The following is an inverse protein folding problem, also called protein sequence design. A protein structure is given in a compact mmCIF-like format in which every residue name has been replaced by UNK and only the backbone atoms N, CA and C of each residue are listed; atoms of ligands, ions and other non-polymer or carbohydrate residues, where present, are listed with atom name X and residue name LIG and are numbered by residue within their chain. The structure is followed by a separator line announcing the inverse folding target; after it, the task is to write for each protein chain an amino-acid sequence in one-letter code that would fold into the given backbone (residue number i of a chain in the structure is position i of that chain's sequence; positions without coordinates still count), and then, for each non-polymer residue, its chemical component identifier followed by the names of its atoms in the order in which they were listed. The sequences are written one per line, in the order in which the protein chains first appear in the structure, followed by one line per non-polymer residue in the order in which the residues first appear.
data_IF_500171375215
#
_entry.id   IF_500171375215
#
_cell.length_a   1.000
_cell.length_b   1.000
_cell.length_c   1.000
_cell.angle_alpha   90.00
_cell.angle_beta   90.00
_cell.angle_gamma   90.00
#
_symmetry.space_group_name_H-M   'P 1'
#
loop_
_entity.id
_entity.type
_entity.pdbx_description
1 polymer ?
#
# COMPACT_ATOMS: atom_id res chain seq x y z
N UNK A 1 12.11 -7.28 -5.60
CA UNK A 1 10.76 -5.98 -5.09
C UNK A 1 11.82 -5.60 -3.86
N UNK A 2 11.54 -4.35 -3.65
CA UNK A 2 12.17 -3.61 -2.64
C UNK A 2 11.14 -3.14 -1.83
N UNK A 3 10.72 -3.43 -0.63
CA UNK A 3 9.28 -2.47 -0.04
C UNK A 3 10.32 -1.78 0.82
N UNK A 4 9.69 -0.57 0.55
CA UNK A 4 9.94 0.77 1.75
C UNK A 4 8.85 1.14 2.41
N UNK A 5 9.06 1.41 3.55
CA UNK A 5 7.69 2.22 4.20
C UNK A 5 8.62 3.38 5.06
N UNK A 6 7.91 4.86 4.40
CA UNK A 6 8.33 5.85 4.79
C UNK A 6 8.33 6.30 6.22
N UNK A 7 9.33 7.68 6.58
CA UNK A 7 8.85 8.02 7.78
C UNK A 7 7.46 8.52 8.15
N UNK A 8 7.06 9.07 7.33
CA UNK A 8 5.46 9.65 7.65
C UNK A 8 4.28 8.07 7.32
N UNK A 9 5.17 7.34 6.82
CA UNK A 9 3.87 6.28 7.13
C UNK A 9 4.06 5.54 8.14
N UNK A 10 5.54 5.17 8.66
CA UNK A 10 5.93 4.63 10.45
C UNK A 10 5.15 5.40 11.28
N UNK A 11 5.48 7.18 11.48
CA UNK A 11 4.71 7.83 11.79
C UNK A 11 3.21 7.32 12.00
N UNK A 12 2.07 7.41 10.81
CA UNK A 12 0.68 7.44 11.27
C UNK A 12 0.53 6.22 11.33
N UNK A 13 1.07 4.88 11.25
CA UNK A 13 0.92 3.07 11.66
C UNK A 13 1.09 3.33 13.38
N UNK A 14 1.99 4.74 13.80
CA UNK A 14 2.38 4.16 14.77
C UNK A 14 1.27 4.82 15.97
N UNK A 15 0.93 6.28 15.47
CA UNK A 15 -0.35 7.18 15.65
C UNK A 15 -1.51 5.87 15.99
N UNK A 16 -1.89 5.14 14.91
CA UNK A 16 -2.76 4.23 14.97
C UNK A 16 -2.81 2.91 15.41
N UNK A 17 -1.56 2.43 16.62
CA UNK A 17 -0.98 1.35 17.13
C UNK A 17 -1.41 0.07 15.87
N UNK A 18 -0.99 -0.35 14.54
CA UNK A 18 -1.02 -0.54 13.94
C UNK A 18 0.36 -1.15 13.32
N UNK A 19 0.91 -2.12 13.56
CA UNK A 19 1.90 -2.72 12.46
C UNK A 19 2.35 -3.07 11.31
N UNK A 20 1.13 -3.41 10.41
CA UNK A 20 1.05 -4.18 9.48
C UNK A 20 0.52 -3.01 8.28
N UNK A 21 0.67 -3.61 7.29
CA UNK A 21 -0.42 -2.78 5.92
C UNK A 21 -0.17 -4.14 5.08
N UNK A 22 -1.49 -3.44 3.63
CA UNK A 22 -2.18 -4.58 3.13
C UNK A 22 -1.68 -3.67 1.60
N UNK A 23 -1.85 -3.90 0.54
CA UNK A 23 -1.51 -3.24 -0.90
C UNK A 23 -3.12 -3.83 -1.51
N UNK A 24 -3.98 -3.13 -2.08
CA UNK A 24 -4.41 -3.59 -2.78
C UNK A 24 -4.72 -2.55 -4.49
N UNK A 25 -4.85 -3.46 -5.73
CA UNK A 25 -5.04 -2.58 -6.91
C UNK A 25 -6.66 -3.24 -7.32
N UNK A 26 -7.62 -1.90 -7.06
CA UNK A 26 -9.11 -1.74 -6.83
C UNK A 26 -9.31 -1.11 -8.66
N UNK A 27 -10.33 -0.78 -8.76
CA UNK A 27 -10.96 -0.12 -10.03
C UNK A 27 -11.62 1.33 -9.39
N UNK A 28 -11.82 1.89 -9.98
CA UNK A 28 -12.69 3.09 -10.42
C UNK A 28 -13.55 3.29 -11.60
N UNK A 29 -14.63 3.50 -11.50
CA UNK A 29 -15.70 3.83 -12.43
C UNK A 29 -16.03 4.96 -12.89
N UNK A 30 -15.28 5.34 -14.54
CA UNK A 30 -14.70 6.38 -14.83
C UNK A 30 -16.26 6.61 -16.19
N UNK A 31 -16.41 7.95 -16.91
CA UNK A 31 -16.89 7.76 -17.97
C UNK A 31 -16.29 6.86 -19.50
N UNK A 32 -14.64 6.36 -19.50
CA UNK A 32 -13.90 6.01 -20.15
C UNK A 32 -13.94 4.19 -20.12
N UNK A 33 -14.45 3.91 -18.48
CA UNK A 33 -14.50 2.41 -18.13
C UNK A 33 -14.19 2.09 -16.84
N UNK A 34 -12.94 1.17 -16.37
CA UNK A 34 -12.60 0.96 -14.84
C UNK A 34 -11.89 1.28 -15.09
N UNK A 35 -10.90 2.60 -14.58
CA UNK A 35 -9.32 2.61 -13.93
C UNK A 35 -8.61 2.42 -13.02
N UNK A 36 -7.73 1.62 -13.09
CA UNK A 36 -6.88 0.95 -12.29
C UNK A 36 -6.65 2.04 -10.96
N UNK A 37 -6.66 1.38 -9.59
CA UNK A 37 -6.47 2.36 -9.09
C UNK A 37 -5.41 1.41 -7.71
N UNK A 38 -4.71 2.20 -7.07
CA UNK A 38 -3.93 1.41 -6.25
C UNK A 38 -4.24 1.91 -4.59
N UNK A 39 -4.22 1.07 -3.89
CA UNK A 39 -4.81 1.45 -2.58
C UNK A 39 -3.88 0.82 -1.36
N UNK A 40 -3.36 0.85 -0.28
CA UNK A 40 -3.30 0.52 1.17
C UNK A 40 -4.02 0.62 2.23
N UNK A 41 -3.91 0.10 2.74
CA UNK A 41 -4.81 -0.28 3.69
C UNK A 41 -3.95 -1.12 5.04
N UNK A 42 -4.01 0.02 6.48
CA UNK A 42 -3.66 -0.60 7.56
C UNK A 42 -4.27 -2.11 8.29
N UNK A 43 -3.65 -3.03 8.81
CA UNK A 43 -3.73 -4.50 9.22
C UNK A 43 -3.14 -5.22 8.37
N UNK A 44 -4.22 -6.50 8.36
CA UNK A 44 -3.90 -7.87 7.40
C UNK A 44 -5.22 -8.19 6.81
N UNK A 45 -5.10 -8.42 5.64
CA UNK A 45 -6.19 -8.74 4.74
C UNK A 45 -6.28 -10.09 5.09
N UNK A 46 -7.87 -10.71 4.91
CA UNK A 46 -8.75 -11.64 5.33
C UNK A 46 -7.90 -12.95 5.09
N UNK A 47 -7.12 -12.78 4.03
CA UNK A 47 -6.57 -14.35 3.85
C UNK A 47 -5.10 -13.75 3.36
N UNK A 48 -4.05 -14.95 3.85
CA UNK A 48 -2.55 -13.98 3.44
C UNK A 48 -2.21 -14.74 1.89
N UNK A 49 -2.79 -15.71 1.57
CA UNK A 49 -2.77 -16.88 0.54
C UNK A 49 -2.37 -16.15 -0.66
N UNK A 50 -3.10 -15.01 -1.09
CA UNK A 50 -3.04 -13.83 -2.35
C UNK A 50 -1.77 -13.00 -1.95
N UNK A 51 -1.49 -13.09 -0.92
CA UNK A 51 -0.13 -11.78 -0.42
C UNK A 51 1.17 -12.54 -0.26
N UNK A 52 1.87 -11.78 -0.94
CA UNK A 52 3.53 -12.18 -0.45
C UNK A 52 3.71 -11.13 0.81
N UNK A 53 4.70 -11.42 1.72
CA UNK A 53 4.98 -10.67 2.88
C UNK A 53 6.38 -10.48 3.23
N UNK A 54 6.35 -8.99 2.96
CA UNK A 54 7.67 -7.96 3.72
C UNK A 54 7.73 -7.52 4.84
N UNK A 55 9.43 -7.46 5.03
CA UNK A 55 9.03 -6.90 6.37
C UNK A 55 10.01 -5.30 5.65
N UNK A 56 9.84 -4.37 6.42
CA UNK A 56 10.44 -2.95 6.12
C UNK A 56 10.19 -2.04 7.50
N UNK A 57 10.98 -1.86 8.10
CA UNK A 57 11.33 -0.97 9.49
C UNK A 57 10.64 -1.37 10.34
N UNK A 58 10.40 -2.39 10.77
CA UNK A 58 9.35 -3.01 11.74
C UNK A 58 7.91 -3.16 11.06
N UNK A 59 7.54 -2.65 9.88
CA UNK A 59 6.05 -2.91 9.70
C UNK A 59 5.97 -4.42 8.67
N UNK A 60 4.81 -4.59 8.76
CA UNK A 60 4.82 -6.30 7.42
C UNK A 60 4.56 -5.68 6.85
N UNK A 61 4.41 -5.30 5.64
CA UNK A 61 3.87 -5.29 4.22
C UNK A 61 3.36 -6.41 3.68
N UNK A 62 2.27 -6.53 3.03
CA UNK A 62 1.84 -7.76 3.03
C UNK A 62 0.95 -7.03 1.26
N UNK A 63 1.94 -7.71 0.04
CA UNK A 63 1.96 -7.14 -1.19
C UNK A 63 1.53 -8.13 -1.93
N UNK A 64 -0.05 -7.83 -2.82
CA UNK A 64 -0.69 -8.51 -3.54
C UNK A 64 -0.25 -9.11 -4.60
N UNK A 65 -0.48 -10.92 -4.40
CA UNK A 65 0.63 -11.22 -5.56
C UNK A 65 0.55 -11.05 -7.19
N UNK A 66 1.18 -11.18 -7.94
CA UNK A 66 0.69 -11.11 -9.51
C UNK A 66 1.55 -8.75 -9.18
N UNK A 67 1.56 -7.75 -8.15
CA UNK A 67 1.95 -7.15 -8.23
C UNK A 67 3.14 -6.51 -9.31
N UNK A 68 3.01 -5.90 -10.28
CA UNK A 68 3.76 -5.43 -11.09
C UNK A 68 4.33 -3.67 -10.35
N UNK A 69 5.55 -3.58 -10.56
CA UNK A 69 6.24 -2.42 -10.10
C UNK A 69 7.19 -1.53 -11.81
N UNK A 70 7.01 -0.04 -11.58
CA UNK A 70 7.60 0.27 -12.51
C UNK A 70 9.29 -0.01 -12.05
N UNK A 71 9.50 0.10 -11.33
CA UNK A 71 11.70 0.36 -11.50
C UNK A 71 11.63 -1.01 -9.87
N UNK A 72 10.97 -1.82 -9.31
CA UNK A 72 11.04 -3.00 -8.74
C UNK A 72 10.96 -2.70 -7.48
N UNK A 73 10.72 -1.49 -7.01
CA UNK A 73 10.33 -1.25 -5.62
C UNK A 73 8.97 -0.33 -5.59
N UNK A 74 8.55 -0.76 -4.07
CA UNK A 74 7.41 -0.14 -3.78
C UNK A 74 7.47 0.73 -2.51
N UNK A 75 7.03 1.78 -2.40
CA UNK A 75 6.92 2.99 -1.41
C UNK A 75 5.56 3.15 -0.52
N UNK A 76 5.39 2.46 0.68
CA UNK A 76 4.48 3.03 1.44
C UNK A 76 4.66 4.54 2.03
N UNK A 77 3.84 5.29 2.03
CA UNK A 77 3.79 6.63 2.41
C UNK A 77 2.38 7.13 2.94
N UNK A 78 2.46 8.64 2.97
CA UNK A 78 1.00 9.24 3.35
C UNK A 78 1.06 10.39 2.32
N UNK A 79 -0.31 10.42 1.90
CA UNK A 79 -0.95 11.77 1.16
C UNK A 79 -1.93 12.36 2.11
N UNK A 80 -1.86 13.44 1.82
CA UNK A 80 -2.93 14.61 2.61
C UNK A 80 -4.13 14.82 0.88
N UNK A 81 -5.49 14.19 1.86
CA UNK A 81 -6.46 14.86 0.45
C UNK A 81 -7.13 15.23 1.77
N UNK A 82 -8.03 16.45 1.43
CA UNK A 82 -9.07 17.13 1.85
C UNK A 82 -8.60 17.33 3.26
N UNK A 83 -7.53 17.50 3.71
CA UNK A 83 -7.09 17.93 5.38
C UNK A 83 -7.20 16.53 6.14
N UNK A 84 -7.16 15.08 5.71
CA UNK A 84 -7.18 14.01 5.98
C UNK A 84 -6.05 13.43 5.67
N UNK A 85 -5.16 12.77 6.81
CA UNK A 85 -3.61 11.81 5.97
C UNK A 85 -4.68 10.87 5.62
N UNK A 86 -3.79 9.81 4.54
CA UNK A 86 -4.15 8.48 4.06
C UNK A 86 -3.00 7.77 3.23
N UNK A 87 -3.27 6.64 4.02
CA UNK A 87 -1.80 5.79 3.58
C UNK A 87 -1.97 5.64 1.80
N UNK A 88 -0.83 5.74 1.26
CA UNK A 88 -0.86 5.24 -0.16
C UNK A 88 0.35 4.74 -0.70
N UNK A 89 0.30 4.02 -2.01
CA UNK A 89 1.51 2.99 -2.33
C UNK A 89 1.82 3.82 -3.76
N UNK A 90 3.27 3.98 -3.72
CA UNK A 90 3.71 4.31 -4.80
C UNK A 90 4.80 3.30 -5.26
N UNK A 91 5.09 3.35 -6.79
CA UNK A 91 6.06 2.01 -7.80
C UNK A 91 5.04 1.84 -8.15
N UNK A 92 3.72 1.27 -7.66
CA UNK A 92 3.26 0.27 -8.88
C UNK A 92 2.78 0.60 -10.02
N UNK A 93 2.88 -0.66 -10.68
CA UNK A 93 2.60 -0.35 -12.22
C UNK A 93 1.49 -0.87 -12.77
N UNK A 94 0.04 -0.40 -13.66
CA UNK A 94 -0.77 -0.67 -13.79
C UNK A 94 -1.34 -0.38 -15.19
#
# INVERSE_FOLDING_TARGET
MTVTVDEKARAFLAKHNETSVYTYLGGCRTWGGVVPQPAVFAGSPDSLDDYDTYTADGITVYVRKGTQTENGSLTITVVKMLWVDSLAVEGMAY
#
